data_IF_488156509630
#
_entry.id   IF_488156509630
#
_cell.length_a   1.000
_cell.length_b   1.000
_cell.length_c   1.000
_cell.angle_alpha   90.00
_cell.angle_beta   90.00
_cell.angle_gamma   90.00
#
_symmetry.space_group_name_H-M   'P 1'
#
loop_
_entity.id
_entity.type
_entity.pdbx_description
1 polymer ?
#
# COMPACT_ATOMS: atom_id res chain seq x y z
N UNK A 1 5.13 -11.73 4.34
CA UNK A 1 6.48 -11.75 4.47
C UNK A 1 6.74 -13.39 4.00
N UNK A 2 6.63 -13.89 5.41
CA UNK A 2 6.66 -15.73 5.68
C UNK A 2 5.77 -16.49 5.07
N UNK A 3 4.79 -15.65 4.56
CA UNK A 3 3.67 -16.75 3.74
C UNK A 3 4.32 -16.89 1.54
N UNK A 4 4.73 -14.92 1.57
CA UNK A 4 5.18 -15.31 0.28
C UNK A 4 6.29 -15.97 -0.24
N UNK A 5 7.32 -16.26 0.79
CA UNK A 5 8.93 -16.32 1.16
C UNK A 5 7.82 -18.62 0.84
N UNK A 6 7.32 -18.50 1.76
CA UNK A 6 6.31 -20.10 1.53
C UNK A 6 6.17 -20.32 0.45
N UNK A 7 5.55 -19.34 -0.41
CA UNK A 7 4.61 -19.69 -1.57
C UNK A 7 5.31 -19.71 -2.80
N UNK A 8 6.66 -18.68 -2.51
CA UNK A 8 8.04 -18.77 -3.80
C UNK A 8 8.92 -20.31 -3.59
N UNK A 9 8.94 -20.68 -2.08
CA UNK A 9 9.96 -22.04 -1.80
C UNK A 9 8.78 -23.20 -2.51
N UNK A 10 7.68 -22.95 -2.07
CA UNK A 10 7.16 -23.97 -2.74
C UNK A 10 6.14 -24.24 -4.04
N UNK A 11 6.30 -23.17 -4.66
CA UNK A 11 6.68 -22.93 -6.34
C UNK A 11 7.81 -23.49 -6.68
N UNK A 12 8.87 -23.35 -6.08
CA UNK A 12 10.04 -23.60 -6.51
C UNK A 12 10.08 -25.28 -6.38
N UNK A 13 9.88 -25.98 -5.40
CA UNK A 13 9.61 -26.98 -4.80
C UNK A 13 8.80 -28.06 -6.14
N UNK A 14 7.57 -27.54 -6.32
CA UNK A 14 6.76 -28.28 -7.11
C UNK A 14 7.30 -28.49 -8.51
N UNK A 15 7.85 -27.44 -8.59
CA UNK A 15 8.76 -27.13 -10.61
C UNK A 15 9.43 -27.57 -10.49
N UNK A 16 10.41 -28.08 -8.95
CA UNK A 16 11.95 -29.15 -9.33
C UNK A 16 11.20 -30.78 -9.66
N UNK A 17 9.69 -30.89 -8.87
CA UNK A 17 9.44 -32.24 -8.60
C UNK A 17 8.57 -32.79 -9.59
N UNK A 18 8.38 -32.06 -10.70
CA UNK A 18 7.50 -32.31 -12.05
C UNK A 18 8.67 -32.81 -13.01
N UNK A 19 8.36 -34.37 -13.61
CA UNK A 19 9.41 -34.88 -14.56
C UNK A 19 9.14 -34.60 -16.05
N UNK A 20 7.51 -34.09 -16.26
CA UNK A 20 7.03 -34.49 -17.73
C UNK A 20 7.66 -33.23 -18.21
N UNK A 21 8.33 -32.68 -18.95
CA UNK A 21 8.52 -31.36 -19.61
C UNK A 21 7.49 -31.58 -20.97
N UNK A 22 6.74 -31.63 -21.00
CA UNK A 22 5.49 -31.69 -22.26
C UNK A 22 4.64 -30.31 -21.71
N UNK A 23 4.78 -29.56 -22.96
CA UNK A 23 4.37 -28.17 -23.23
C UNK A 23 3.32 -28.66 -23.78
N UNK A 24 2.48 -29.06 -22.90
CA UNK A 24 0.98 -29.42 -23.50
C UNK A 24 0.23 -27.75 -23.24
N UNK A 25 0.14 -26.91 -24.56
CA UNK A 25 -0.60 -25.91 -24.71
C UNK A 25 -1.62 -25.69 -23.94
N UNK A 26 -2.13 -24.44 -23.35
CA UNK A 26 -2.67 -23.62 -21.83
C UNK A 26 -2.66 -23.83 -21.32
N UNK A 27 -1.47 -25.12 -20.69
CA UNK A 27 -0.79 -25.43 -19.59
C UNK A 27 0.25 -24.33 -19.49
N UNK A 28 0.68 -23.75 -20.77
CA UNK A 28 1.88 -22.82 -20.56
C UNK A 28 2.14 -21.99 -19.49
N UNK A 29 1.24 -21.60 -18.37
CA UNK A 29 1.05 -20.50 -17.16
C UNK A 29 1.60 -21.73 -16.50
N UNK A 30 2.04 -22.83 -16.28
CA UNK A 30 2.72 -24.42 -15.22
C UNK A 30 3.93 -24.40 -15.98
N UNK A 31 4.66 -24.26 -17.14
CA UNK A 31 5.35 -24.56 -17.69
C UNK A 31 6.80 -23.57 -16.52
N UNK A 32 7.87 -24.43 -17.40
CA UNK A 32 9.03 -23.81 -16.26
C UNK A 32 9.25 -22.28 -17.19
N UNK A 33 9.37 -22.14 -17.96
CA UNK A 33 9.75 -20.75 -18.71
C UNK A 33 8.37 -19.61 -17.84
N UNK A 34 7.12 -20.84 -17.54
CA UNK A 34 6.20 -19.33 -16.97
C UNK A 34 6.25 -19.60 -15.31
N UNK A 35 6.82 -20.39 -15.12
CA UNK A 35 7.14 -20.39 -13.77
C UNK A 35 7.45 -19.10 -13.53
N UNK A 36 9.02 -18.92 -14.56
CA UNK A 36 10.22 -17.90 -13.71
C UNK A 36 9.08 -16.65 -13.78
N UNK A 37 8.14 -16.17 -14.65
CA UNK A 37 6.91 -14.99 -15.10
C UNK A 37 6.53 -14.90 -13.41
N UNK A 38 5.82 -16.28 -12.75
CA UNK A 38 5.09 -16.31 -11.95
C UNK A 38 6.66 -15.98 -10.55
N UNK A 39 7.41 -16.07 -10.88
CA UNK A 39 8.60 -16.03 -9.61
C UNK A 39 8.91 -14.78 -9.57
N UNK A 40 9.04 -13.99 -10.63
CA UNK A 40 9.86 -12.95 -10.94
C UNK A 40 8.60 -11.53 -10.51
N UNK A 41 7.06 -12.00 -10.33
CA UNK A 41 5.89 -11.29 -9.98
C UNK A 41 6.09 -11.28 -8.69
N UNK A 42 6.36 -12.35 -8.44
CA UNK A 42 6.45 -12.64 -6.71
C UNK A 42 7.69 -11.96 -6.23
N UNK A 43 8.63 -12.37 -6.63
CA UNK A 43 10.32 -11.32 -6.26
C UNK A 43 9.50 -10.02 -6.27
N UNK A 44 9.19 -9.47 -7.09
CA UNK A 44 9.07 -7.92 -7.44
C UNK A 44 7.54 -7.17 -6.28
N UNK A 45 6.88 -8.37 -6.39
CA UNK A 45 5.81 -7.85 -5.27
C UNK A 45 6.34 -7.91 -3.72
N UNK A 46 7.02 -9.37 -3.66
CA UNK A 46 7.71 -9.09 -2.19
C UNK A 46 8.83 -8.04 -2.00
N UNK A 47 9.38 -7.46 -2.47
CA UNK A 47 10.21 -6.69 -2.94
C UNK A 47 9.96 -5.22 -2.58
N UNK A 48 8.26 -5.28 -3.06
CA UNK A 48 7.40 -3.81 -3.55
C UNK A 48 7.11 -3.65 -1.60
N UNK A 49 6.38 -5.26 -0.99
CA UNK A 49 6.14 -4.87 0.37
C UNK A 49 7.03 -4.76 1.57
N UNK A 50 8.08 -4.83 0.80
CA UNK A 50 9.44 -4.78 1.91
C UNK A 50 9.40 -3.11 2.02
N UNK A 51 9.34 -2.43 0.31
CA UNK A 51 9.29 -1.42 0.27
C UNK A 51 8.63 -0.16 1.43
N UNK A 52 7.46 -0.61 1.27
CA UNK A 52 6.10 -0.39 1.73
C UNK A 52 6.50 -0.15 3.33
N UNK A 53 6.57 -1.57 3.97
CA UNK A 53 7.10 -1.61 5.61
C UNK A 53 8.20 -0.80 5.96
N UNK A 54 9.51 -1.14 5.02
CA UNK A 54 10.33 -0.20 5.64
C UNK A 54 9.91 1.41 5.66
N UNK A 55 9.46 1.92 4.63
CA UNK A 55 8.87 3.28 4.72
C UNK A 55 7.48 3.28 6.05
N UNK A 56 7.01 2.56 6.05
CA UNK A 56 6.10 2.99 7.73
C UNK A 56 6.90 2.68 8.40
N UNK A 57 8.01 1.91 8.58
CA UNK A 57 8.90 1.71 9.66
C UNK A 57 8.99 3.01 10.21
N UNK A 58 9.87 3.46 9.00
CA UNK A 58 10.97 5.02 9.08
C UNK A 58 9.43 5.68 9.47
N UNK A 59 8.47 5.99 9.28
CA UNK A 59 7.53 7.12 9.66
C UNK A 59 7.28 7.02 11.09
N UNK A 60 6.99 5.96 11.56
CA UNK A 60 6.82 5.41 12.63
C UNK A 60 8.16 6.32 13.36
N UNK A 61 9.17 5.54 13.54
CA UNK A 61 10.25 6.38 14.05
C UNK A 61 10.47 7.82 13.79
N UNK A 62 10.18 8.28 13.10
CA UNK A 62 10.04 9.93 12.84
C UNK A 62 9.11 10.32 13.75
N UNK A 63 7.97 9.48 13.79
CA UNK A 63 6.54 10.10 14.76
C UNK A 63 7.23 9.89 16.35
N UNK A 64 7.64 8.73 16.92
CA UNK A 64 8.40 8.40 18.00
C UNK A 64 9.27 9.75 18.28
N UNK A 65 10.40 10.00 17.73
CA UNK A 65 11.06 10.87 17.85
C UNK A 65 10.51 12.34 18.29
N UNK A 66 9.80 12.59 17.14
CA UNK A 66 8.88 14.30 16.81
C UNK A 66 8.13 14.06 18.25
N UNK A 67 7.44 13.17 18.82
CA UNK A 67 7.19 12.87 19.93
C UNK A 67 8.00 13.06 21.43
N UNK A 68 9.07 12.26 21.14
CA UNK A 68 9.87 12.92 22.73
C UNK A 68 10.82 14.13 22.61
N UNK A 69 10.79 14.71 21.72
CA UNK A 69 11.14 15.82 21.64
C UNK A 69 10.51 16.96 21.78
N UNK A 70 9.08 16.53 21.84
CA UNK A 70 7.64 17.62 22.44
C UNK A 70 7.76 17.42 23.57
N UNK A 71 7.57 16.14 24.38
CA UNK A 71 7.89 15.37 26.00
C UNK A 71 8.67 16.44 26.20
N UNK A 72 9.90 16.85 25.99
CA UNK A 72 11.18 17.38 26.24
C UNK A 72 11.10 19.17 26.28
N UNK A 73 10.44 19.53 25.21
CA UNK A 73 10.44 21.21 24.46
C UNK A 73 9.46 22.07 26.20
N UNK A 74 9.55 22.47 26.58
CA UNK A 74 8.96 23.09 27.92
C UNK A 74 8.15 24.15 26.86
N UNK A 75 8.45 24.56 25.49
CA UNK A 75 7.30 25.50 24.47
C UNK A 75 6.77 24.88 23.41
N UNK A 76 5.81 25.33 23.60
CA UNK A 76 4.73 24.29 22.07
C UNK A 76 5.29 24.72 21.00
N UNK A 77 5.66 23.96 19.58
CA UNK A 77 5.70 24.41 18.18
C UNK A 77 5.27 24.03 17.60
N UNK A 78 4.50 24.96 17.24
CA UNK A 78 3.43 25.14 15.97
C UNK A 78 3.55 23.72 14.80
N UNK A 79 4.93 24.33 14.43
CA UNK A 79 5.38 23.96 13.10
C UNK A 79 5.67 22.06 13.25
N UNK A 80 6.11 22.03 14.48
CA UNK A 80 6.44 20.42 14.93
C UNK A 80 4.27 19.61 15.24
N UNK A 81 3.74 20.29 15.87
CA UNK A 81 2.54 19.86 15.78
C UNK A 81 1.45 19.69 14.66
N UNK A 82 2.05 20.08 13.58
CA UNK A 82 1.68 20.35 12.40
C UNK A 82 2.56 19.03 11.61
N UNK A 83 3.42 19.14 11.60
CA UNK A 83 4.33 18.10 10.76
C UNK A 83 3.88 16.95 11.82
N UNK A 84 3.69 16.65 12.75
CA UNK A 84 2.95 15.34 13.59
C UNK A 84 1.63 14.74 13.28
N UNK A 85 0.59 15.82 13.16
CA UNK A 85 -0.59 16.00 12.32
C UNK A 85 -0.46 15.48 10.89
N UNK A 86 0.22 15.82 9.90
CA UNK A 86 0.48 15.67 8.77
C UNK A 86 1.03 14.19 8.84
N UNK A 87 1.79 13.68 9.36
CA UNK A 87 2.50 12.62 9.56
C UNK A 87 1.45 11.04 9.97
N UNK A 88 0.45 11.48 11.16
CA UNK A 88 -0.57 10.79 11.62
C UNK A 88 -1.63 10.63 10.78
N UNK A 89 -1.83 11.69 9.82
CA UNK A 89 -3.19 11.82 8.67
C UNK A 89 -2.70 10.59 7.72
N UNK A 90 -1.06 10.96 7.34
CA UNK A 90 -0.53 9.47 5.93
C UNK A 90 -0.74 8.38 6.68
N UNK A 91 0.10 8.15 8.08
CA UNK A 91 -0.18 6.78 8.61
C UNK A 91 -1.58 5.82 8.87
N UNK A 92 -2.64 6.85 9.03
CA UNK A 92 -4.09 6.42 8.85
C UNK A 92 -4.66 5.93 7.95
N UNK A 93 -4.26 6.22 6.83
CA UNK A 93 -4.52 6.20 5.22
C UNK A 93 -3.68 4.55 4.94
N UNK A 94 -2.06 5.13 4.92
CA UNK A 94 -1.50 3.74 3.99
C UNK A 94 -1.15 2.31 5.18
N UNK A 95 -1.67 2.44 6.46
CA UNK A 95 -1.24 1.49 7.17
C UNK A 95 -2.78 0.31 7.28
N UNK A 96 -4.27 0.67 7.06
CA UNK A 96 -5.11 -0.04 6.69
C UNK A 96 -5.08 -0.32 5.09
N UNK A 97 -4.56 0.67 4.66
CA UNK A 97 -4.20 0.19 2.75
C UNK A 97 -3.21 -1.45 2.68
N UNK A 98 -2.19 -1.32 3.48
CA UNK A 98 -1.35 -2.14 3.65
C UNK A 98 -1.43 -3.51 4.19
N UNK A 99 -2.62 -3.32 5.25
CA UNK A 99 -3.11 -4.00 5.63
C UNK A 99 -3.95 -5.23 5.01
N UNK A 100 -5.17 -4.47 4.22
CA UNK A 100 -6.03 -5.30 3.12
C UNK A 100 -5.02 -5.45 1.89
N UNK A 101 -3.82 -5.12 1.39
CA UNK A 101 -3.51 -5.50 0.59
C UNK A 101 -3.02 -6.71 0.57
N UNK A 102 -2.12 -6.49 2.09
CA UNK A 102 -1.47 -8.30 2.53
C UNK A 102 -2.05 -9.67 2.86
N UNK A 103 -3.79 -8.94 3.42
CA UNK A 103 -4.68 -9.73 3.26
C UNK A 103 -5.41 -10.53 2.34
N UNK A 104 -5.30 -9.71 1.24
CA UNK A 104 -6.36 -9.84 -0.56
C UNK A 104 -4.56 -10.45 -0.88
N UNK A 105 -3.63 -10.54 -1.04
CA UNK A 105 -2.59 -10.84 -1.27
C UNK A 105 -2.61 -12.64 -0.87
N UNK A 106 -2.48 -12.65 0.47
CA UNK A 106 -2.19 -14.04 1.07
C UNK A 106 -3.66 -15.00 0.75
N UNK A 107 -4.74 -14.58 0.77
CA UNK A 107 -6.07 -15.04 0.02
C UNK A 107 -5.83 -15.48 -1.21
N UNK A 108 -5.20 -14.55 -2.51
CA UNK A 108 -4.70 -15.06 -3.69
C UNK A 108 -3.71 -16.01 -3.80
N UNK A 109 -2.55 -16.19 -2.60
CA UNK A 109 -1.74 -17.21 -2.86
C UNK A 109 -2.22 -18.39 -2.43
N UNK A 110 -3.43 -18.24 -1.48
CA UNK A 110 -4.01 -19.57 -0.52
C UNK A 110 -4.66 -20.23 -1.92
N UNK A 111 -5.47 -19.13 -2.66
CA UNK A 111 -6.37 -19.93 -3.72
C UNK A 111 -5.37 -20.39 -5.08
N UNK A 112 -4.32 -20.01 -4.89
CA UNK A 112 -3.49 -20.44 -6.02
C UNK A 112 -2.94 -22.00 -5.67
N UNK A 113 -2.12 -22.05 -4.67
CA UNK A 113 -1.99 -23.06 -3.93
C UNK A 113 -3.16 -24.21 -4.12
N UNK A 114 -4.44 -24.19 -3.65
CA UNK A 114 -5.25 -24.38 -3.71
C UNK A 114 -5.24 -25.32 -5.21
N UNK A 115 -5.94 -24.05 -6.10
CA UNK A 115 -6.02 -24.34 -7.82
C UNK A 115 -5.14 -25.44 -7.82
N UNK A 116 -3.98 -25.73 -7.64
CA UNK A 116 -2.88 -26.43 -8.36
C UNK A 116 -2.72 -27.47 -7.66
N UNK A 117 -3.23 -27.95 -6.21
CA UNK A 117 -3.31 -29.28 -5.79
C UNK A 117 -4.61 -30.02 -6.58
N UNK A 118 -5.19 -29.32 -6.77
CA UNK A 118 -6.40 -30.03 -8.02
C UNK A 118 -6.05 -29.91 -9.40
N UNK A 119 -5.10 -29.37 -9.63
CA UNK A 119 -4.97 -29.46 -11.46
C UNK A 119 -4.85 -30.74 -12.30
N UNK A 120 -4.43 -31.98 -11.73
CA UNK A 120 -4.96 -33.46 -11.71
C UNK A 120 -6.35 -33.58 -12.08
N UNK A 121 -7.04 -32.97 -11.43
CA UNK A 121 -9.29 -33.48 -11.51
C UNK A 121 -9.54 -32.41 -12.62
N UNK A 122 -9.00 -31.24 -12.85
CA UNK A 122 -9.19 -30.31 -13.76
C UNK A 122 -8.51 -30.59 -14.79
N UNK A 123 -9.99 -30.12 -15.98
CA UNK A 123 -9.73 -29.98 -17.36
C UNK A 123 -8.61 -28.51 -17.27
N UNK A 124 -7.51 -28.62 -18.80
CA UNK A 124 -6.99 -27.70 -18.74
C UNK A 124 -7.79 -26.37 -19.04
N UNK A 125 -8.76 -26.56 -19.80
CA UNK A 125 -9.68 -25.04 -20.12
C UNK A 125 -10.37 -24.60 -18.84
N UNK A 126 -10.78 -25.66 -17.91
CA UNK A 126 -10.97 -25.15 -16.64
C UNK A 126 -9.92 -24.41 -15.42
N UNK A 127 -8.71 -25.09 -15.11
CA UNK A 127 -7.84 -24.92 -14.90
C UNK A 127 -7.58 -23.30 -15.14
N UNK A 128 -7.17 -23.38 -16.36
CA UNK A 128 -7.15 -22.07 -16.82
C UNK A 128 -8.14 -20.45 -16.56
N UNK A 129 -9.21 -21.48 -16.66
CA UNK A 129 -10.19 -20.01 -15.75
C UNK A 129 -11.01 -19.72 -14.79
N UNK A 130 -10.24 -20.88 -13.91
CA UNK A 130 -9.84 -20.54 -12.46
C UNK A 130 -9.13 -19.32 -12.52
N UNK A 131 -7.81 -19.42 -12.92
CA UNK A 131 -6.43 -18.81 -12.57
C UNK A 131 -6.54 -17.71 -13.32
N UNK A 132 -7.24 -17.46 -14.33
CA UNK A 132 -7.27 -15.95 -15.11
C UNK A 132 -8.67 -15.20 -14.17
N UNK A 133 -9.91 -15.79 -13.50
CA UNK A 133 -10.87 -15.53 -12.56
C UNK A 133 -10.20 -15.08 -10.92
N UNK A 134 -8.93 -15.61 -10.66
CA UNK A 134 -8.28 -14.96 -9.47
C UNK A 134 -7.19 -14.15 -10.07
N UNK A 135 -6.34 -13.80 -11.09
CA UNK A 135 -5.84 -12.99 -11.50
C UNK A 135 -6.68 -11.45 -11.76
N UNK A 136 -7.70 -11.97 -12.16
CA UNK A 136 -8.84 -10.83 -12.65
C UNK A 136 -8.89 -9.93 -10.98
N UNK A 137 -9.54 -10.76 -10.16
CA UNK A 137 -9.66 -10.41 -8.48
C UNK A 137 -8.73 -9.50 -7.97
N UNK A 138 -7.59 -10.25 -8.61
CA UNK A 138 -6.28 -9.29 -7.77
C UNK A 138 -6.09 -7.87 -8.41
N UNK A 139 -6.45 -7.91 -9.95
CA UNK A 139 -5.93 -6.81 -10.59
C UNK A 139 -7.28 -6.05 -10.37
N UNK A 140 -8.70 -6.33 -10.29
CA UNK A 140 -10.04 -5.77 -9.66
C UNK A 140 -9.71 -4.64 -8.42
N UNK A 141 -9.02 -5.23 -7.11
CA UNK A 141 -8.37 -4.89 -6.24
C UNK A 141 -7.38 -4.01 -6.50
N UNK A 142 -6.15 -4.20 -7.21
CA UNK A 142 -5.62 -2.91 -7.29
C UNK A 142 -6.08 -1.48 -8.33
N UNK A 143 -6.94 -1.66 -9.22
CA UNK A 143 -7.52 -0.62 -9.67
C UNK A 143 -8.62 -0.06 -8.80
N UNK A 144 -9.61 -0.77 -7.72
CA UNK A 144 -10.24 -0.01 -6.78
C UNK A 144 -9.09 0.51 -5.00
N UNK A 145 -8.26 -0.18 -5.61
CA UNK A 145 -7.21 0.27 -4.41
C UNK A 145 -6.55 2.23 -5.07
N UNK A 146 -5.99 1.82 -6.07
CA UNK A 146 -5.76 2.98 -7.19
C UNK A 146 -6.53 4.18 -7.07
N UNK A 147 -7.93 3.89 -7.39
CA UNK A 147 -8.79 4.88 -7.10
C UNK A 147 -8.68 5.79 -5.71
N UNK A 148 -8.89 4.51 -4.77
CA UNK A 148 -9.12 5.36 -3.13
C UNK A 148 -7.72 6.25 -3.00
N UNK A 149 -6.71 6.09 -3.41
CA UNK A 149 -5.63 6.26 -3.46
C UNK A 149 -5.76 8.12 -3.79
N UNK A 150 -6.25 7.77 -5.16
CA UNK A 150 -6.74 9.48 -6.00
C UNK A 150 -7.40 9.90 -5.29
N UNK A 151 -8.67 9.28 -5.06
CA UNK A 151 -9.72 9.98 -4.03
C UNK A 151 -9.19 10.65 -2.71
N UNK A 152 -8.07 10.48 -2.61
CA UNK A 152 -7.48 10.53 -1.10
C UNK A 152 -6.76 11.85 -0.97
N UNK A 153 -5.58 11.67 -2.02
CA UNK A 153 -4.76 12.64 -2.52
C UNK A 153 -5.25 13.66 -2.80
N UNK A 154 -6.11 14.11 -3.67
CA UNK A 154 -7.51 14.67 -4.15
C UNK A 154 -7.88 15.55 -2.56
N UNK A 155 -8.71 14.83 -1.70
CA UNK A 155 -9.18 14.85 -0.32
C UNK A 155 -7.82 16.06 0.45
N UNK A 156 -6.82 15.89 0.48
CA UNK A 156 -5.76 16.18 1.36
C UNK A 156 -5.57 17.56 0.59
N UNK A 157 -5.57 17.44 -0.70
CA UNK A 157 -5.01 18.47 -1.53
C UNK A 157 -6.22 20.10 -1.40
N UNK A 158 -7.04 19.19 -1.17
CA UNK A 158 -8.05 19.84 -1.48
C UNK A 158 -8.31 20.92 0.27
N UNK A 159 -8.09 19.74 1.11
CA UNK A 159 -8.30 20.33 2.55
C UNK A 159 -6.76 21.29 3.14
N UNK A 160 -5.80 21.17 2.15
CA UNK A 160 -4.78 21.69 3.02
C UNK A 160 -4.69 23.34 2.08
N UNK A 161 -5.70 23.28 0.30
CA UNK A 161 -5.85 24.82 0.03
C UNK A 161 -6.82 25.35 1.19
N UNK A 162 -8.25 24.92 1.41
CA UNK A 162 -9.25 25.52 2.07
C UNK A 162 -8.50 25.65 3.66
N UNK A 163 -7.38 24.74 4.10
CA UNK A 163 -6.75 25.52 5.57
C UNK A 163 -6.19 26.89 5.26
N UNK A 164 -4.91 26.89 3.89
CA UNK A 164 -4.10 28.10 3.60
C UNK A 164 -5.11 29.06 3.51
N UNK A 165 -6.01 29.35 2.63
CA UNK A 165 -7.29 30.42 2.36
C UNK A 165 -7.80 30.91 3.99
N UNK A 166 -7.71 29.85 4.39
CA UNK A 166 -8.55 30.35 5.89
C UNK A 166 -7.61 31.15 6.67
N UNK A 167 -5.99 30.85 6.65
CA UNK A 167 -5.52 31.34 7.33
C UNK A 167 -4.77 32.86 6.90
N UNK A 168 -4.72 32.84 5.45
CA UNK A 168 -4.62 34.24 4.74
C UNK A 168 -5.72 34.94 5.48
N UNK A 169 -7.03 34.80 5.15
CA UNK A 169 -8.29 35.27 5.49
C UNK A 169 -7.87 35.61 7.19
N UNK A 170 -7.54 34.88 8.08
CA UNK A 170 -6.96 35.59 9.29
C UNK A 170 -6.04 36.50 9.40
N UNK A 171 -5.09 36.34 8.55
CA UNK A 171 -4.27 37.09 8.66
C UNK A 171 -4.81 38.34 8.63
N UNK A 172 -5.30 38.44 7.42
CA UNK A 172 -5.88 40.01 6.56
C UNK A 172 -6.76 40.65 7.62
N UNK A 173 -7.36 39.80 8.74
CA UNK A 173 -8.62 39.98 9.28
C UNK A 173 -7.49 41.07 10.49
N UNK A 174 -6.32 39.87 11.38
CA UNK A 174 -5.90 40.73 12.04
C UNK A 174 -4.97 41.79 12.21
N UNK A 175 -4.73 41.81 10.43
CA UNK A 175 -3.77 43.40 10.35
C UNK A 175 -4.60 44.33 10.07
N UNK A 176 -5.81 44.32 9.78
CA UNK A 176 -7.22 45.87 9.69
C UNK A 176 -7.46 45.87 11.36
N UNK A 177 -7.66 44.65 12.54
CA UNK A 177 -7.80 45.07 13.71
C UNK A 177 -6.37 45.58 14.29
N UNK A 178 -5.12 44.87 13.89
CA UNK A 178 -4.12 45.57 14.85
C UNK A 178 -4.33 47.45 13.86
N UNK A 179 -4.10 47.65 12.72
CA UNK A 179 -4.69 49.03 12.23
C UNK A 179 -5.39 50.06 12.84
N UNK A 180 -6.70 49.25 13.26
CA UNK A 180 -7.61 50.06 14.01
C UNK A 180 -7.32 50.66 15.55
N UNK A 181 -7.05 49.52 16.13
CA UNK A 181 -6.31 49.98 17.39
C UNK A 181 -4.82 50.58 17.46
N UNK A 182 -4.39 50.59 16.29
CA UNK A 182 -3.13 51.86 16.17
C UNK A 182 -3.70 53.00 15.89
N UNK A 183 -4.68 53.14 14.76
CA UNK A 183 -5.59 54.25 15.43
C UNK A 183 -6.33 54.66 16.29
N UNK A 184 -6.67 54.21 17.04
CA UNK A 184 -7.26 54.64 18.58
C UNK A 184 -5.97 54.97 19.67
N UNK A 185 -5.20 54.65 19.38
CA UNK A 185 -4.11 54.84 19.92
C UNK A 185 -3.05 56.23 19.66
N UNK A 186 -3.39 57.06 18.77
CA UNK A 186 -3.33 58.51 18.03
C UNK A 186 -4.31 59.48 18.10
#
# INVERSE_FOLDING_TARGET
WATSIGFMAFIILQAYADPSMEILGALYLTTKSTSEILIYVNILTTIMVIMTAFSDWRITIMNRRIQELRARATDYSLSISFQLNENLLSMRLILPMDIAYATIYLLYNALVVLLRSYRYELTAATYVFYYNVLNMLLYLYAAVTLVVYIRFIKFIRNNQQRTNEKTIKLVDQASMHFKELQKQWE
#
